data_IF_325389498512
#
_entry.id   IF_325389498512
#
_cell.length_a   1.000
_cell.length_b   1.000
_cell.length_c   1.000
_cell.angle_alpha   90.00
_cell.angle_beta   90.00
_cell.angle_gamma   90.00
#
_symmetry.space_group_name_H-M   'P 1'
#
loop_
_entity.id
_entity.type
_entity.pdbx_description
1 polymer ?
#
# COMPACT_ATOMS: atom_id res chain seq x y z
N UNK A 1 49.18 8.18 44.14
CA UNK A 1 47.94 7.47 43.55
C UNK A 1 47.50 7.93 42.67
N UNK A 2 47.15 7.19 41.63
CA UNK A 2 46.82 7.44 39.88
C UNK A 2 45.84 7.13 40.25
N UNK A 3 44.26 8.15 39.83
CA UNK A 3 43.04 7.61 39.67
C UNK A 3 43.13 7.48 38.02
N UNK A 4 42.76 6.18 38.09
CA UNK A 4 42.11 5.64 36.20
C UNK A 4 40.92 5.85 36.44
N UNK A 5 40.26 6.67 35.21
CA UNK A 5 39.26 7.27 34.80
C UNK A 5 38.91 5.96 33.32
N UNK A 6 37.83 5.08 34.60
CA UNK A 6 37.07 4.41 33.15
C UNK A 6 35.62 4.99 32.51
N UNK A 7 36.03 5.59 31.35
CA UNK A 7 34.83 6.03 30.69
C UNK A 7 34.22 4.88 29.90
N UNK A 8 32.56 4.91 30.79
CA UNK A 8 32.07 3.96 29.80
C UNK A 8 31.72 4.21 28.38
N UNK A 9 32.73 3.81 27.67
CA UNK A 9 32.07 3.90 26.37
C UNK A 9 30.74 2.77 25.92
N UNK A 10 29.46 3.96 26.27
CA UNK A 10 28.27 3.62 25.95
C UNK A 10 28.26 3.44 24.47
N UNK A 11 28.18 2.23 23.65
CA UNK A 11 28.31 1.74 22.23
C UNK A 11 26.37 2.10 21.97
N UNK A 12 26.57 3.59 21.13
CA UNK A 12 25.25 4.34 20.68
C UNK A 12 25.00 3.25 19.32
N UNK A 13 24.40 1.89 19.51
CA UNK A 13 24.07 0.88 18.81
C UNK A 13 22.33 1.54 19.08
N UNK A 14 21.35 1.57 18.01
CA UNK A 14 20.08 1.74 17.88
C UNK A 14 19.65 2.96 17.55
N UNK A 15 19.97 3.51 16.10
CA UNK A 15 18.40 3.86 15.53
C UNK A 15 18.82 3.32 14.68
N UNK A 16 19.06 2.50 13.78
CA UNK A 16 19.33 2.08 12.61
C UNK A 16 18.21 1.18 11.88
N UNK A 17 17.38 0.42 13.50
CA UNK A 17 16.01 -0.30 12.99
C UNK A 17 14.98 0.00 12.47
N UNK A 18 14.42 1.46 12.58
CA UNK A 18 13.66 2.56 12.09
C UNK A 18 13.82 2.77 10.51
N UNK A 19 15.18 2.79 9.90
CA UNK A 19 15.90 3.01 8.79
C UNK A 19 15.58 1.80 7.44
N UNK A 20 15.66 0.69 8.04
CA UNK A 20 15.74 -0.08 7.12
C UNK A 20 14.57 -0.72 6.34
N UNK A 21 13.46 -0.29 7.32
CA UNK A 21 12.03 -0.70 6.35
C UNK A 21 11.39 -0.43 5.53
N UNK A 22 12.26 1.43 5.08
CA UNK A 22 11.98 1.83 3.68
C UNK A 22 12.55 1.43 2.21
N UNK A 23 13.87 0.42 3.02
CA UNK A 23 14.55 0.12 2.14
C UNK A 23 14.58 -1.34 0.92
N UNK A 24 13.33 -2.03 1.78
CA UNK A 24 13.07 -2.75 0.73
C UNK A 24 11.50 -3.24 0.86
N UNK A 25 10.98 -2.72 0.90
CA UNK A 25 9.36 -2.85 0.68
C UNK A 25 9.02 -4.22 -0.60
N UNK A 26 8.90 -5.42 -0.38
CA UNK A 26 9.00 -6.42 -1.37
C UNK A 26 8.07 -6.42 -2.66
N UNK A 27 8.83 -6.49 -3.72
CA UNK A 27 7.68 -6.71 -4.78
C UNK A 27 6.35 -6.98 -5.23
N UNK A 28 6.19 -8.06 -4.14
CA UNK A 28 5.14 -8.27 -4.01
C UNK A 28 4.31 -7.29 -3.43
N UNK A 29 4.50 -7.01 -2.49
CA UNK A 29 3.70 -5.52 -1.29
C UNK A 29 3.66 -4.64 -2.58
N UNK A 30 4.56 -4.19 -3.38
CA UNK A 30 4.40 -3.35 -4.74
C UNK A 30 3.24 -3.65 -5.57
N UNK A 31 3.18 -4.74 -6.23
CA UNK A 31 2.32 -5.34 -7.13
C UNK A 31 0.79 -5.30 -6.56
N UNK A 32 1.00 -5.91 -5.22
CA UNK A 32 -0.89 -5.75 -4.65
C UNK A 32 -1.10 -3.93 -4.18
N UNK A 33 0.14 -3.00 -3.91
CA UNK A 33 -0.31 -1.87 -3.89
C UNK A 33 -0.51 -1.11 -5.62
N UNK A 34 -0.27 -1.54 -6.34
CA UNK A 34 -0.32 -0.94 -7.65
C UNK A 34 -1.70 -0.88 -7.91
N UNK A 35 -2.18 -0.02 -8.66
CA UNK A 35 -3.37 0.22 -9.53
C UNK A 35 -3.16 -0.20 -11.14
N UNK A 36 -1.93 0.02 -11.18
CA UNK A 36 -1.47 -0.18 -12.57
C UNK A 36 -0.29 -0.63 -12.87
N UNK A 37 0.37 -1.65 -13.33
CA UNK A 37 1.79 -1.88 -13.88
C UNK A 37 1.86 -2.32 -15.35
N UNK A 38 2.83 -1.50 -15.80
CA UNK A 38 2.87 -1.07 -17.35
C UNK A 38 4.51 -1.33 -17.62
N UNK A 39 4.93 -1.74 -18.78
CA UNK A 39 5.93 -1.86 -19.38
C UNK A 39 5.92 -0.67 -20.16
N UNK A 40 7.45 0.08 -20.16
CA UNK A 40 7.08 1.52 -20.24
C UNK A 40 8.48 2.49 -20.22
N UNK A 41 8.23 3.32 -21.15
CA UNK A 41 9.76 4.49 -21.56
C UNK A 41 9.26 6.04 -20.53
N UNK A 42 10.58 6.42 -20.05
CA UNK A 42 10.37 7.54 -19.07
C UNK A 42 10.70 8.52 -20.40
N UNK A 43 10.39 10.06 -20.18
CA UNK A 43 10.88 11.10 -21.28
C UNK A 43 10.22 12.21 -20.38
N UNK A 44 10.90 13.55 -20.64
CA UNK A 44 10.29 14.52 -20.12
C UNK A 44 10.74 14.64 -18.65
N UNK A 45 11.25 14.30 -18.52
CA UNK A 45 11.89 13.99 -16.93
C UNK A 45 12.12 15.65 -16.25
N UNK A 46 11.52 15.75 -15.12
CA UNK A 46 11.78 17.27 -14.47
C UNK A 46 11.73 17.31 -13.39
N UNK A 47 13.05 17.02 -12.35
CA UNK A 47 13.02 17.11 -10.94
C UNK A 47 13.68 18.62 -10.39
N UNK A 48 12.54 18.65 -9.13
CA UNK A 48 12.52 20.14 -8.68
C UNK A 48 13.02 19.55 -7.23
N UNK A 49 14.03 20.56 -6.79
CA UNK A 49 14.34 20.64 -5.78
C UNK A 49 14.20 21.73 -5.05
N UNK A 50 13.70 21.13 -3.52
CA UNK A 50 13.13 22.56 -2.46
C UNK A 50 14.82 22.94 -1.92
N UNK A 51 14.41 24.20 -2.07
CA UNK A 51 15.72 25.12 -1.91
C UNK A 51 15.86 25.09 -0.31
N UNK A 52 15.16 24.94 0.43
CA UNK A 52 15.06 24.57 2.01
C UNK A 52 15.00 23.15 2.23
N UNK A 53 15.70 23.28 2.88
CA UNK A 53 16.12 21.73 3.66
C UNK A 53 14.98 21.43 4.88
N UNK A 54 14.51 22.22 5.22
CA UNK A 54 13.61 22.31 6.60
C UNK A 54 12.22 22.49 6.41
N UNK A 55 11.81 22.90 4.74
CA UNK A 55 10.71 22.35 4.52
C UNK A 55 10.10 21.52 3.22
N UNK A 56 11.00 21.38 2.21
CA UNK A 56 10.94 21.19 1.10
C UNK A 56 10.42 19.93 0.55
N UNK A 57 9.85 19.40 -0.22
CA UNK A 57 9.65 18.08 -0.56
C UNK A 57 10.06 18.04 -1.92
N UNK A 58 10.87 16.82 -2.09
CA UNK A 58 11.76 17.35 -3.50
C UNK A 58 10.60 16.33 -4.25
N UNK A 59 10.35 16.80 -5.36
CA UNK A 59 9.06 16.12 -6.27
C UNK A 59 9.97 16.24 -7.72
N UNK A 60 9.65 15.12 -8.90
CA UNK A 60 9.98 15.13 -10.00
C UNK A 60 8.34 14.82 -10.93
N UNK A 61 8.51 15.10 -12.17
CA UNK A 61 7.65 14.80 -13.21
C UNK A 61 8.49 13.96 -14.58
N UNK A 62 7.52 13.74 -15.20
CA UNK A 62 7.80 13.48 -16.54
C UNK A 62 6.41 12.43 -17.48
N UNK A 63 6.90 11.62 -18.48
CA UNK A 63 5.59 11.50 -18.97
C UNK A 63 6.33 9.79 -19.33
N UNK A 64 5.57 9.16 -18.91
CA UNK A 64 5.88 7.47 -19.08
C UNK A 64 4.62 7.16 -20.57
N UNK A 65 5.96 6.75 -21.81
CA UNK A 65 5.12 6.06 -22.73
C UNK A 65 4.76 4.44 -22.04
N UNK A 66 3.52 4.20 -22.54
CA UNK A 66 3.64 2.47 -22.13
C UNK A 66 3.34 1.85 -23.53
N UNK A 67 4.30 0.75 -23.60
CA UNK A 67 4.63 0.13 -24.66
C UNK A 67 3.42 -1.13 -24.48
N UNK A 68 3.50 -1.59 -23.00
CA UNK A 68 2.70 -2.92 -22.99
C UNK A 68 1.84 -2.97 -21.38
N UNK A 69 0.75 -3.55 -20.98
CA UNK A 69 0.59 -3.00 -20.14
C UNK A 69 -0.31 -4.69 -19.36
N UNK A 70 0.59 -4.62 -17.95
CA UNK A 70 0.50 -6.17 -17.33
C UNK A 70 -0.92 -6.36 -16.31
N UNK A 71 -1.48 -5.08 -16.14
CA UNK A 71 -2.64 -5.14 -15.00
C UNK A 71 -2.73 -3.05 -15.44
N UNK A 72 -4.25 -3.42 -14.89
CA UNK A 72 -5.16 -1.66 -14.75
C UNK A 72 -5.27 -1.04 -16.48
N UNK A 73 -6.10 0.17 -16.04
CA UNK A 73 -6.66 0.57 -17.35
C UNK A 73 -5.72 1.84 -17.80
N UNK A 74 -4.79 1.00 -18.36
CA UNK A 74 -3.96 1.35 -19.42
C UNK A 74 -4.26 0.96 -20.99
N UNK A 75 -3.93 1.65 -22.12
CA UNK A 75 -3.48 1.08 -23.44
C UNK A 75 -2.12 1.66 -24.02
N UNK A 76 -1.87 0.26 -24.45
CA UNK A 76 -0.40 0.55 -25.21
C UNK A 76 -0.08 1.62 -26.44
N UNK A 77 0.68 2.12 -26.25
CA UNK A 77 1.05 3.70 -27.45
C UNK A 77 0.54 4.96 -26.80
N UNK A 78 -0.02 4.81 -25.32
CA UNK A 78 -0.49 6.38 -24.64
C UNK A 78 0.78 6.71 -23.26
N UNK A 79 0.44 8.13 -23.67
CA UNK A 79 1.42 8.71 -22.73
C UNK A 79 0.95 8.72 -21.64
N UNK A 80 1.43 8.59 -20.15
CA UNK A 80 0.91 8.79 -18.86
C UNK A 80 1.79 9.80 -18.23
N UNK A 81 1.17 10.74 -17.83
CA UNK A 81 1.98 11.66 -16.67
C UNK A 81 2.21 10.99 -15.36
N UNK A 82 3.38 10.98 -15.09
CA UNK A 82 4.31 10.08 -13.98
C UNK A 82 4.98 11.44 -12.91
N UNK A 83 4.26 11.58 -11.99
CA UNK A 83 4.68 12.27 -10.94
C UNK A 83 5.16 11.31 -9.95
N UNK A 84 6.35 11.89 -9.14
CA UNK A 84 6.91 11.50 -7.93
C UNK A 84 7.63 12.46 -6.61
N UNK A 85 6.69 12.28 -5.84
CA UNK A 85 7.17 12.70 -4.62
C UNK A 85 8.09 12.33 -3.07
N UNK A 86 8.80 13.10 -2.78
CA UNK A 86 9.59 12.88 -1.36
C UNK A 86 9.06 13.38 0.00
N UNK A 87 8.19 12.72 0.18
CA UNK A 87 7.53 13.17 1.62
C UNK A 87 8.64 13.39 2.61
N UNK A 88 8.95 15.03 2.74
CA UNK A 88 9.81 15.62 3.53
C UNK A 88 9.10 15.01 5.09
N UNK A 89 10.05 14.65 5.93
CA UNK A 89 10.38 14.89 7.76
C UNK A 89 11.47 13.29 8.24
N UNK A 90 11.37 12.36 7.27
CA UNK A 90 12.10 11.27 8.10
C UNK A 90 13.42 11.03 6.80
N UNK A 91 14.55 10.56 7.00
CA UNK A 91 16.15 10.22 6.60
C UNK A 91 15.45 8.92 5.75
N UNK A 92 14.52 9.11 4.67
CA UNK A 92 14.60 8.03 3.67
C UNK A 92 15.03 8.93 2.24
N UNK A 93 15.48 7.64 1.63
CA UNK A 93 15.98 7.28 0.18
C UNK A 93 15.25 8.26 -0.87
N UNK A 94 16.02 9.24 -1.12
CA UNK A 94 15.22 10.00 -2.33
C UNK A 94 15.03 9.38 -3.42
N UNK A 95 13.79 9.34 -4.00
CA UNK A 95 12.60 8.99 -5.16
C UNK A 95 13.32 9.62 -5.99
N UNK A 96 14.07 9.36 -6.92
CA UNK A 96 14.36 10.00 -8.41
C UNK A 96 14.54 9.14 -9.70
N UNK A 97 13.59 9.53 -10.66
CA UNK A 97 13.48 8.56 -11.73
C UNK A 97 14.69 8.87 -13.03
N UNK A 98 15.32 9.92 -13.19
CA UNK A 98 16.34 10.67 -14.37
C UNK A 98 16.84 9.62 -14.40
N UNK A 99 17.69 8.74 -13.66
CA UNK A 99 18.09 7.89 -14.08
C UNK A 99 17.87 6.70 -15.07
N UNK A 100 15.93 6.65 -15.38
CA UNK A 100 15.34 5.85 -15.96
C UNK A 100 14.72 6.47 -17.61
N UNK A 101 15.69 7.52 -17.63
CA UNK A 101 15.41 8.26 -18.68
C UNK A 101 15.54 7.59 -20.09
N UNK A 102 14.63 6.94 -20.98
CA UNK A 102 15.04 6.63 -22.30
C UNK A 102 14.68 5.27 -21.55
N UNK A 103 15.52 4.80 -20.95
CA UNK A 103 15.19 3.25 -20.49
C UNK A 103 13.88 2.47 -20.30
N UNK A 104 13.66 1.51 -21.16
CA UNK A 104 12.43 0.81 -21.21
C UNK A 104 12.33 -0.27 -20.00
N UNK A 105 11.40 0.09 -18.45
CA UNK A 105 11.45 -0.78 -17.40
C UNK A 105 9.98 -0.90 -17.29
N UNK A 106 9.80 -1.99 -15.68
CA UNK A 106 8.52 -1.97 -15.71
C UNK A 106 8.48 -1.28 -14.12
N UNK A 107 7.31 -0.87 -14.45
CA UNK A 107 6.71 0.47 -13.50
C UNK A 107 5.49 -0.19 -13.09
N UNK A 108 5.51 0.15 -11.70
CA UNK A 108 4.71 -0.87 -10.21
C UNK A 108 4.02 0.67 -10.12
N UNK A 109 3.04 0.99 -10.75
CA UNK A 109 2.08 2.42 -10.46
C UNK A 109 0.81 2.70 -9.29
N UNK A 110 0.95 3.73 -9.07
CA UNK A 110 -0.24 3.98 -8.02
C UNK A 110 -1.17 5.22 -8.72
N UNK A 111 -2.33 5.01 -9.02
CA UNK A 111 -3.39 6.10 -9.26
C UNK A 111 -2.87 7.80 -8.54
N UNK A 112 -2.67 8.89 -9.34
CA UNK A 112 -2.83 9.93 -8.93
C UNK A 112 -4.04 10.86 -8.60
N UNK A 113 -3.51 12.35 -9.44
CA UNK A 113 -4.86 12.90 -9.29
C UNK A 113 -5.45 12.47 -10.59
N UNK A 114 -6.65 12.73 -11.59
CA UNK A 114 -7.45 11.95 -12.82
C UNK A 114 -6.71 12.64 -13.85
N UNK A 115 -6.21 11.56 -14.42
CA UNK A 115 -5.03 11.20 -15.24
C UNK A 115 -3.28 11.52 -15.32
N UNK A 116 -2.99 11.27 -13.69
CA UNK A 116 -2.14 10.97 -12.99
C UNK A 116 -1.43 9.58 -12.91
N UNK A 117 -0.25 9.85 -12.73
CA UNK A 117 0.41 8.27 -12.03
C UNK A 117 1.21 8.39 -11.06
N UNK A 118 1.42 7.97 -10.40
CA UNK A 118 2.59 8.42 -9.37
C UNK A 118 3.83 6.72 -8.60
N UNK A 119 5.02 7.40 -8.81
CA UNK A 119 5.61 6.04 -8.78
C UNK A 119 6.59 6.81 -6.90
N UNK A 120 5.94 7.31 -6.14
CA UNK A 120 6.60 8.05 -4.82
C UNK A 120 7.66 6.77 -3.83
N UNK A 121 8.32 5.83 -4.49
CA UNK A 121 8.98 4.70 -3.89
C UNK A 121 9.72 3.90 -4.66
N UNK A 122 11.09 3.98 -4.74
CA UNK A 122 12.34 3.36 -5.93
C UNK A 122 11.82 2.30 -6.37
N UNK A 123 11.55 1.46 -5.86
CA UNK A 123 10.87 -0.13 -6.14
C UNK A 123 9.96 -0.16 -6.81
N UNK A 124 9.13 1.29 -7.23
CA UNK A 124 8.10 1.32 -8.39
C UNK A 124 8.94 1.55 -9.67
N UNK A 125 9.91 0.92 -10.17
CA UNK A 125 10.36 0.92 -11.06
C UNK A 125 11.29 -0.57 -10.86
N UNK A 126 10.88 -1.54 -11.86
CA UNK A 126 11.85 -2.57 -11.75
C UNK A 126 12.44 -2.91 -12.97
N UNK A 127 13.67 -4.18 -13.13
CA UNK A 127 14.04 -4.50 -14.29
C UNK A 127 12.69 -5.58 -15.15
N UNK A 128 13.07 -5.41 -16.26
CA UNK A 128 12.18 -6.17 -17.38
C UNK A 128 11.81 -7.83 -17.01
N UNK A 129 13.30 -8.21 -17.06
CA UNK A 129 13.30 -9.97 -16.29
C UNK A 129 12.44 -10.11 -15.55
N UNK A 130 11.89 -9.22 -14.63
CA UNK A 130 10.99 -9.49 -13.31
C UNK A 130 9.79 -9.55 -13.82
N UNK A 131 8.90 -9.51 -15.32
CA UNK A 131 7.70 -9.03 -15.62
C UNK A 131 6.63 -10.29 -15.74
N UNK A 132 7.67 -11.83 -15.78
CA UNK A 132 7.04 -13.09 -15.46
C UNK A 132 6.26 -13.33 -14.31
N UNK A 133 7.88 -12.78 -13.35
CA UNK A 133 7.09 -12.68 -11.57
C UNK A 133 5.89 -12.32 -11.52
N UNK A 134 5.88 -10.50 -12.05
CA UNK A 134 4.88 -10.18 -11.45
C UNK A 134 3.40 -10.73 -12.26
N UNK A 135 3.52 -11.45 -13.68
CA UNK A 135 2.40 -11.30 -13.98
C UNK A 135 2.05 -13.19 -13.45
N UNK A 136 2.62 -13.97 -12.43
CA UNK A 136 2.69 -15.09 -11.60
C UNK A 136 1.95 -14.33 -10.24
N UNK A 137 2.44 -13.46 -9.70
CA UNK A 137 1.77 -12.72 -8.53
C UNK A 137 0.17 -12.14 -8.95
N UNK A 138 0.28 -11.63 -10.30
CA UNK A 138 -0.41 -11.58 -10.50
C UNK A 138 -2.01 -12.35 -10.26
N UNK A 139 -1.96 -13.47 -10.81
CA UNK A 139 -3.03 -14.40 -11.26
C UNK A 139 -2.61 -15.37 -9.79
N UNK A 140 -1.82 -15.46 -9.01
CA UNK A 140 -1.83 -16.29 -7.79
C UNK A 140 -2.23 -15.74 -6.63
N UNK A 141 -2.28 -14.42 -6.62
CA UNK A 141 -2.88 -13.18 -5.37
C UNK A 141 -4.28 -12.58 -6.15
N UNK A 142 -5.18 -12.81 -6.59
CA UNK A 142 -5.73 -12.01 -6.81
C UNK A 142 -6.92 -11.06 -5.88
N UNK A 143 -6.41 -11.37 -4.36
CA UNK A 143 -7.21 -10.48 -3.59
C UNK A 143 -5.82 -9.45 -2.93
N UNK A 144 -6.45 -8.75 -2.62
CA UNK A 144 -5.45 -7.41 -2.32
C UNK A 144 -6.27 -6.67 -1.78
N UNK A 145 -5.67 -6.03 -0.17
CA UNK A 145 -5.99 -4.87 0.63
C UNK A 145 -4.99 -3.77 0.24
N UNK A 146 -5.82 -2.46 -0.05
CA UNK A 146 -5.56 -1.28 0.22
C UNK A 146 -6.01 -0.16 1.18
N UNK A 147 -5.10 0.77 1.45
CA UNK A 147 -5.28 1.55 2.64
C UNK A 147 -6.26 3.02 1.94
N UNK A 148 -7.26 3.66 2.24
CA UNK A 148 -7.18 5.07 1.47
C UNK A 148 -6.12 5.41 2.03
N UNK A 149 -5.58 6.28 0.90
CA UNK A 149 -4.34 6.82 1.26
C UNK A 149 -4.61 7.76 2.50
N UNK A 150 -2.66 8.34 2.40
CA UNK A 150 -3.10 9.31 3.82
C UNK A 150 -3.64 10.33 3.68
N UNK A 151 -4.58 10.68 4.05
CA UNK A 151 -5.92 11.59 4.24
C UNK A 151 -5.92 12.07 5.49
N UNK A 152 -5.43 12.89 5.34
CA UNK A 152 -5.25 14.58 6.72
C UNK A 152 -6.74 14.31 7.44
N UNK A 153 -7.66 13.93 6.47
CA UNK A 153 -9.35 13.74 7.49
C UNK A 153 -9.34 12.26 7.98
N UNK A 154 -8.80 12.72 9.27
CA UNK A 154 -9.81 11.78 10.48
C UNK A 154 -11.38 10.58 10.24
N UNK A 155 -12.10 11.18 9.49
CA UNK A 155 -12.87 10.38 9.02
C UNK A 155 -12.41 8.92 7.94
N UNK A 156 -11.49 9.37 7.18
CA UNK A 156 -10.91 8.64 5.96
C UNK A 156 -9.63 7.57 6.90
N UNK A 157 -9.40 8.19 7.98
CA UNK A 157 -8.11 7.06 8.39
C UNK A 157 -8.39 5.72 8.47
N UNK A 158 -9.46 5.27 8.75
CA UNK A 158 -10.01 3.52 9.08
C UNK A 158 -10.17 3.31 7.73
N UNK A 159 -10.13 3.60 6.41
CA UNK A 159 -10.67 3.21 5.23
C UNK A 159 -10.11 1.92 4.68
N UNK A 160 -10.50 0.95 4.54
CA UNK A 160 -9.32 -0.48 4.18
C UNK A 160 -10.53 -0.96 2.78
N UNK A 161 -9.55 -0.92 1.61
CA UNK A 161 -10.32 -1.46 0.45
C UNK A 161 -9.82 -2.70 -0.06
N UNK A 162 -10.84 -3.67 -0.33
CA UNK A 162 -10.62 -5.59 -0.81
C UNK A 162 -10.62 -5.13 -2.02
N UNK A 163 -9.48 -5.43 -2.73
CA UNK A 163 -9.68 -5.57 -4.46
C UNK A 163 -9.80 -7.12 -4.24
N UNK A 164 -10.59 -7.22 -5.41
CA UNK A 164 -10.75 -8.56 -6.29
C UNK A 164 -10.17 -8.51 -7.42
N UNK A 165 -9.39 -9.04 -8.11
CA UNK A 165 -8.94 -8.84 -9.58
C UNK A 165 -8.65 -10.16 -9.96
N UNK A 166 -8.80 -9.77 -11.41
CA UNK A 166 -8.76 -11.17 -12.33
C UNK A 166 -8.15 -10.83 -13.43
N UNK A 167 -6.66 -11.48 -13.46
CA UNK A 167 -5.63 -11.61 -14.43
C UNK A 167 -5.70 -12.50 -15.48
N UNK A 168 -6.66 -13.35 -15.56
CA UNK A 168 -6.79 -14.24 -16.20
C UNK A 168 -7.87 -14.20 -17.20
N UNK A 169 -7.69 -15.11 -18.22
CA UNK A 169 -8.99 -14.75 -19.55
C UNK A 169 -10.25 -15.71 -19.15
N UNK A 170 -10.78 -16.11 -17.73
CA UNK A 170 -12.11 -16.29 -17.00
C UNK A 170 -12.17 -15.95 -16.18
N UNK A 171 -14.05 -15.82 -15.51
CA UNK A 171 -14.46 -15.12 -14.38
C UNK A 171 -13.53 -15.87 -13.66
N UNK A 172 -12.82 -15.16 -12.30
CA UNK A 172 -12.64 -15.60 -11.14
C UNK A 172 -14.03 -15.89 -10.15
N UNK A 173 -14.05 -16.43 -9.00
CA UNK A 173 -15.35 -16.72 -8.29
C UNK A 173 -14.95 -16.64 -6.79
N UNK A 174 -15.06 -15.83 -5.71
CA UNK A 174 -14.98 -15.25 -4.38
C UNK A 174 -16.16 -15.33 -3.69
N UNK A 175 -15.72 -16.05 -2.55
CA UNK A 175 -17.25 -15.86 -1.82
C UNK A 175 -17.43 -14.54 -1.66
N UNK A 176 -18.60 -14.55 -1.17
CA UNK A 176 -19.40 -13.29 -1.08
C UNK A 176 -19.41 -12.25 0.03
N UNK A 177 -19.07 -11.39 -0.37
CA UNK A 177 -18.82 -10.03 0.81
C UNK A 177 -19.66 -8.87 -0.02
N UNK A 178 -19.88 -8.24 1.35
CA UNK A 178 -20.82 -6.88 1.13
C UNK A 178 -21.04 -5.79 2.48
N UNK A 179 -20.42 -4.30 2.26
CA UNK A 179 -20.65 -3.41 2.90
C UNK A 179 -21.47 -2.37 2.95
N UNK A 180 -22.45 -2.34 3.93
CA UNK A 180 -24.01 -1.53 3.30
C UNK A 180 -24.11 -1.31 4.72
N UNK A 181 -25.04 -0.03 4.95
CA UNK A 181 -25.61 0.48 6.51
C UNK A 181 -24.33 0.36 7.09
N UNK A 182 -22.64 0.22 7.22
CA UNK A 182 -22.58 0.45 8.39
C UNK A 182 -21.57 -0.77 9.17
N UNK A 183 -22.50 -2.27 8.09
CA UNK A 183 -22.47 -3.66 8.33
C UNK A 183 -21.22 -4.28 7.54
N UNK A 184 -20.92 -5.54 7.74
CA UNK A 184 -20.10 -6.14 7.03
C UNK A 184 -20.70 -7.52 6.78
N UNK A 185 -21.24 -8.13 5.71
CA UNK A 185 -21.74 -9.31 5.31
C UNK A 185 -20.68 -10.20 4.53
N UNK A 186 -20.55 -11.78 5.44
CA UNK A 186 -19.49 -12.41 4.44
C UNK A 186 -20.07 -13.90 4.42
N UNK A 187 -20.26 -13.99 3.47
CA UNK A 187 -20.82 -15.85 2.82
C UNK A 187 -19.04 -16.61 3.72
N UNK A 188 -19.81 -17.87 3.66
CA UNK A 188 -18.65 -19.03 4.22
C UNK A 188 -17.24 -18.72 3.30
N UNK A 189 -16.36 -18.80 3.98
CA UNK A 189 -14.58 -19.07 3.80
C UNK A 189 -14.42 -17.77 3.29
N UNK A 190 -14.86 -16.82 4.16
CA UNK A 190 -14.10 -15.54 4.05
C UNK A 190 -14.31 -14.71 5.64
N UNK A 191 -13.14 -14.17 5.57
CA UNK A 191 -12.89 -13.57 7.33
C UNK A 191 -12.46 -12.33 7.23
N UNK A 192 -12.29 -11.58 8.41
CA UNK A 192 -12.20 -10.09 8.50
C UNK A 192 -11.42 -10.09 9.84
N UNK A 193 -10.12 -10.32 9.75
CA UNK A 193 -8.88 -10.43 11.07
C UNK A 193 -8.47 -9.06 11.58
N UNK A 194 -8.66 -8.69 12.74
CA UNK A 194 -8.02 -7.10 12.66
C UNK A 194 -7.25 -7.14 13.98
N UNK A 195 -6.02 -6.50 14.29
CA UNK A 195 -5.05 -7.06 15.04
C UNK A 195 -4.79 -5.58 15.78
N UNK A 196 -4.39 -4.96 16.49
CA UNK A 196 -4.17 -3.83 17.17
C UNK A 196 -2.42 -4.22 18.12
N UNK A 197 -1.62 -2.97 17.66
CA UNK A 197 -0.49 -3.16 18.18
C UNK A 197 -0.34 -1.97 19.05
N UNK A 198 -0.21 -1.80 20.40
CA UNK A 198 0.04 -1.00 21.13
C UNK A 198 1.65 -0.57 21.76
N UNK A 199 2.86 0.41 21.24
CA UNK A 199 4.11 0.33 21.14
C UNK A 199 4.51 0.46 23.02
N UNK A 200 3.60 1.36 23.45
CA UNK A 200 4.08 1.85 24.77
C UNK A 200 3.71 0.24 25.93
N UNK A 201 3.12 -0.74 25.68
CA UNK A 201 3.42 -1.67 25.99
C UNK A 201 3.75 -2.86 25.88
N UNK A 202 4.29 -3.25 24.42
CA UNK A 202 4.76 -4.09 23.13
C UNK A 202 3.53 -4.96 23.45
N UNK A 203 2.41 -4.77 23.07
CA UNK A 203 1.23 -5.47 23.36
C UNK A 203 0.14 -5.45 22.05
N UNK A 204 0.45 -6.96 21.56
CA UNK A 204 -0.67 -7.47 20.10
C UNK A 204 -1.45 -8.05 20.39
N UNK A 205 -2.96 -7.49 20.06
CA UNK A 205 -4.21 -7.84 20.72
C UNK A 205 -5.16 -8.02 19.22
N UNK A 206 -5.61 -8.88 18.78
CA UNK A 206 -6.55 -9.19 18.39
C UNK A 206 -7.93 -9.10 18.68
N UNK A 207 -8.21 -7.94 17.82
CA UNK A 207 -9.76 -7.14 18.42
C UNK A 207 -11.11 -8.09 18.15
N UNK A 208 -12.20 -7.94 18.70
CA UNK A 208 -12.94 -8.61 18.51
C UNK A 208 -14.14 -7.44 17.59
N UNK A 209 -15.02 -7.84 17.09
CA UNK A 209 -16.10 -7.00 16.18
C UNK A 209 -16.49 -6.17 17.10
N UNK A 210 -17.73 -4.93 16.82
CA UNK A 210 -18.66 -4.36 17.19
C UNK A 210 -19.80 -5.38 17.04
N UNK A 211 -20.74 -5.53 18.03
CA UNK A 211 -22.04 -6.53 18.07
C UNK A 211 -22.70 -6.21 16.97
N UNK A 212 -23.11 -7.26 16.55
CA UNK A 212 -23.77 -7.16 14.90
C UNK A 212 -23.22 -5.80 14.08
N UNK A 213 -22.08 -5.81 14.36
CA UNK A 213 -21.14 -4.72 12.56
C UNK A 213 -20.61 -5.87 11.48
N UNK A 214 -20.60 -7.02 12.05
CA UNK A 214 -20.19 -8.28 11.03
C UNK A 214 -21.09 -9.12 11.50
N UNK A 215 -21.53 -9.70 10.50
CA UNK A 215 -22.60 -11.30 10.18
C UNK A 215 -22.38 -12.41 9.22
N UNK A 216 -22.58 -13.47 9.34
CA UNK A 216 -22.42 -14.07 8.02
C UNK A 216 -23.65 -14.07 7.59
N UNK A 217 -23.54 -14.72 6.63
CA UNK A 217 -24.89 -14.40 5.27
C UNK A 217 -24.70 -15.52 4.34
N UNK A 218 -25.43 -16.63 4.66
CA UNK A 218 -25.43 -17.87 3.46
C UNK A 218 -26.43 -17.48 2.16
N UNK A 219 -26.99 -16.29 2.10
CA UNK A 219 -27.69 -15.50 0.76
C UNK A 219 -26.51 -14.72 0.19
N UNK A 220 -25.56 -14.73 0.54
CA UNK A 220 -24.87 -13.62 -0.63
C UNK A 220 -24.67 -14.37 -1.75
N UNK A 221 -24.56 -13.49 -2.91
CA UNK A 221 -24.00 -13.91 -4.07
C UNK A 221 -22.44 -13.73 -4.06
N UNK A 222 -21.91 -14.83 -4.66
CA UNK A 222 -20.28 -14.72 -5.06
C UNK A 222 -20.26 -13.89 -5.52
N UNK A 223 -19.07 -13.30 -5.69
CA UNK A 223 -18.22 -12.26 -6.31
C UNK A 223 -17.68 -12.53 -7.41
N UNK A 224 -18.44 -12.14 -8.65
CA UNK A 224 -17.93 -12.74 -9.79
C UNK A 224 -17.23 -11.66 -10.40
N UNK A 225 -15.86 -12.01 -10.76
CA UNK A 225 -14.51 -10.67 -11.50
C UNK A 225 -14.58 -11.42 -12.21
N UNK A 226 -14.45 -10.95 -13.34
CA UNK A 226 -14.65 -10.78 -15.26
C UNK A 226 -13.29 -11.12 -15.50
N UNK A 227 -12.62 -11.55 -16.43
CA UNK A 227 -11.22 -11.38 -17.37
C UNK A 227 -10.69 -9.94 -17.11
N UNK A 228 -9.37 -9.78 -16.57
CA UNK A 228 -9.07 -8.34 -16.05
C UNK A 228 -9.91 -6.98 -15.83
N UNK A 229 -10.87 -7.46 -15.19
CA UNK A 229 -11.65 -6.55 -14.34
C UNK A 229 -11.08 -6.57 -13.12
N UNK A 230 -11.13 -5.67 -12.14
CA UNK A 230 -11.12 -5.20 -10.63
C UNK A 230 -12.87 -5.32 -10.26
N UNK A 231 -12.71 -5.93 -9.14
CA UNK A 231 -14.31 -5.02 -8.06
C UNK A 231 -13.56 -4.97 -6.94
N UNK A 232 -14.10 -3.65 -6.42
CA UNK A 232 -13.48 -2.93 -5.00
C UNK A 232 -14.74 -3.10 -4.30
N UNK A 233 -14.48 -3.42 -2.99
CA UNK A 233 -15.62 -3.60 -1.59
C UNK A 233 -14.77 -2.82 -0.51
N UNK A 234 -14.81 -1.10 -0.47
CA UNK A 234 -14.43 -0.10 0.77
C UNK A 234 -15.10 -0.33 1.95
N UNK A 235 -14.46 -0.60 3.22
CA UNK A 235 -14.93 -0.68 4.51
C UNK A 235 -14.26 0.02 5.30
N UNK A 236 -15.23 0.68 6.22
CA UNK A 236 -14.38 1.52 7.29
C UNK A 236 -14.31 0.94 8.81
N UNK A 237 -13.31 0.79 9.13
CA UNK A 237 -13.00 -0.31 9.97
C UNK A 237 -13.60 0.65 11.03
N UNK A 238 -13.36 1.21 11.39
CA UNK A 238 -14.19 2.66 12.34
C UNK A 238 -15.66 2.18 12.93
N UNK A 239 -16.26 1.56 11.99
CA UNK A 239 -17.58 1.16 11.86
C UNK A 239 -17.82 -0.28 12.56
N UNK A 240 -16.92 -1.59 12.29
CA UNK A 240 -17.11 -2.52 12.53
C UNK A 240 -15.90 -2.71 13.76
N UNK A 241 -14.76 -2.42 13.77
CA UNK A 241 -14.09 -2.30 15.10
C UNK A 241 -13.87 -1.44 15.92
N UNK A 242 -13.70 -1.35 17.82
CA UNK A 242 -13.24 -0.06 18.18
C UNK A 242 -11.46 0.04 17.89
N UNK A 243 -11.50 1.39 17.22
CA UNK A 243 -10.33 2.11 17.12
C UNK A 243 -9.89 2.99 17.16
N UNK A 244 -10.84 3.11 18.74
CA UNK A 244 -10.09 4.78 19.26
C UNK A 244 -8.53 4.35 19.91
N UNK A 245 -8.18 3.68 20.12
CA UNK A 245 -6.73 3.17 20.68
C UNK A 245 -5.89 3.78 20.01
N UNK A 246 -4.71 4.51 20.23
CA UNK A 246 -3.60 4.68 19.83
C UNK A 246 -2.93 3.89 19.07
N UNK A 247 -1.65 3.67 18.06
CA UNK A 247 -0.96 2.64 18.06
C UNK A 247 -0.97 2.20 16.30
N UNK A 248 -0.97 0.84 15.51
CA UNK A 248 -0.92 0.19 14.52
C UNK A 248 -2.15 -0.69 14.14
N UNK A 249 -2.98 -0.74 13.81
CA UNK A 249 -3.78 -2.16 13.25
C UNK A 249 -3.52 -2.78 12.06
N UNK A 250 -3.37 -4.06 12.00
CA UNK A 250 -2.32 -4.84 10.98
C UNK A 250 -4.42 -5.61 10.68
N UNK A 251 -4.63 -5.55 9.44
CA UNK A 251 -5.73 -5.94 8.84
C UNK A 251 -5.14 -6.97 7.54
N UNK A 252 -6.40 -8.07 8.06
CA UNK A 252 -6.00 -9.05 6.96
C UNK A 252 -7.41 -9.49 6.68
N UNK A 253 -8.08 -10.49 5.03
CA UNK A 253 -9.09 -10.83 4.95
C UNK A 253 -8.17 -12.29 4.16
N UNK A 254 -8.61 -13.05 5.10
CA UNK A 254 -8.57 -14.43 4.85
C UNK A 254 -9.71 -15.41 4.15
N UNK A 255 -9.49 -15.99 3.22
CA UNK A 255 -10.46 -16.44 1.74
C UNK A 255 -9.96 -17.36 1.69
N UNK A 256 -10.83 -18.97 2.01
CA UNK A 256 -10.48 -20.29 1.25
C UNK A 256 -10.51 -20.52 0.25
N UNK A 257 -9.00 -21.10 0.33
CA UNK A 257 -8.74 -22.26 -1.18
C UNK A 257 -8.05 -20.31 -2.14
N UNK A 258 -8.46 -19.92 -1.39
CA UNK A 258 -7.11 -18.47 -2.46
C UNK A 258 -5.59 -18.50 -1.16
N UNK A 259 -4.74 -18.26 -1.95
CA UNK A 259 -3.08 -17.66 -0.98
C UNK A 259 -3.94 -16.04 -0.57
N UNK A 260 -3.05 -15.74 1.16
CA UNK A 260 -3.31 -14.83 1.53
C UNK A 260 -3.40 -13.74 1.33
N UNK A 261 -3.91 -12.69 1.37
CA UNK A 261 -4.51 -11.52 0.61
C UNK A 261 -2.85 -10.83 1.82
N UNK A 262 -2.40 -9.45 1.00
CA UNK A 262 -1.53 -8.66 1.87
C UNK A 262 -2.14 -8.15 3.62
N UNK A 263 -1.11 -7.98 4.14
CA UNK A 263 -1.34 -7.16 5.44
C UNK A 263 -1.45 -5.80 5.28
N UNK A 264 -2.28 -4.79 5.56
CA UNK A 264 -2.23 -3.81 5.46
C UNK A 264 -2.22 -2.95 6.51
N UNK A 265 -1.24 -2.06 7.16
CA UNK A 265 -1.06 -1.34 8.41
C UNK A 265 -1.85 -0.16 8.52
N UNK A 266 -2.30 0.25 9.61
CA UNK A 266 -3.09 1.45 9.42
C UNK A 266 -2.49 2.19 11.30
N UNK A 267 -1.52 3.13 10.88
CA UNK A 267 -1.29 3.62 12.15
C UNK A 267 -2.02 4.89 12.18
N UNK A 268 -2.22 5.11 13.88
CA UNK A 268 -2.78 6.14 14.78
C UNK A 268 -1.87 6.58 15.78
N UNK A 269 -1.54 7.88 15.65
CA UNK A 269 -0.81 8.36 16.37
C UNK A 269 -0.96 9.77 16.95
N UNK A 270 -1.25 10.48 18.00
CA UNK A 270 -1.45 11.89 17.81
C UNK A 270 -0.53 12.28 17.76
N UNK A 271 -0.55 13.71 16.68
CA UNK A 271 0.16 14.56 16.36
C UNK A 271 0.37 14.98 17.86
N UNK A 272 1.78 15.52 18.23
CA UNK A 272 2.35 15.69 19.45
C UNK A 272 2.18 17.00 19.73
N UNK A 273 0.50 18.05 19.89
CA UNK A 273 0.90 19.16 19.70
C UNK A 273 1.81 19.99 20.29
N UNK A 274 2.65 20.25 19.95
CA UNK A 274 4.34 20.78 20.05
C UNK A 274 3.19 22.62 20.51
N UNK A 275 2.87 22.30 21.75
CA UNK A 275 2.46 23.57 22.72
C UNK A 275 3.57 24.37 22.83
N UNK A 276 3.84 25.52 21.68
CA UNK A 276 4.77 26.47 22.53
C UNK A 276 3.85 27.47 23.58
#
# INVERSE_FOLDING_TARGET
MRSVTVFPAIVILFPQLLLAEWIAIPTETLVHESDLIVIGTLHGVVEQRSADRDEGTDCGRGYLHVDDVLWGDAAAGTDLLLTWENMAAMVCPRVEHGGEQGRRSLWLLTRGKPGEVRADHPGRTIELARAAEVRDLLTRRPVCLRTGGRSHDASQRFVVTVLFRNATDRDLRFPGLEYRAGRLFLSSGISLDVQHYDPSKDLRKKLRPIPNAISSSVDLPPIIVRPHEEKAITLLLSRLYDTSAYGTYSVQIPIEGYEPANTVGISFWAQASSTR
#
